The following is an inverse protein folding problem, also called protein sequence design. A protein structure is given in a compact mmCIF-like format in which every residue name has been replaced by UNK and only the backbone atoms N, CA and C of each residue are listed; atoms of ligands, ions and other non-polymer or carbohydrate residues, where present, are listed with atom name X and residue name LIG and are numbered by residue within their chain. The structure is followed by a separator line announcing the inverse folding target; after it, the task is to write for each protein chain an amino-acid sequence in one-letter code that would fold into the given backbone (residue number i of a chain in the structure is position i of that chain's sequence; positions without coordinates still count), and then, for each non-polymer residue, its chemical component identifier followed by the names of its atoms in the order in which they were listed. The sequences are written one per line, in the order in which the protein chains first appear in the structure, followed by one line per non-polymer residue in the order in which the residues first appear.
data_IF_842868228520
#
_entry.id   IF_842868228520
#
_cell.length_a   1.000
_cell.length_b   1.000
_cell.length_c   1.000
_cell.angle_alpha   90.00
_cell.angle_beta   90.00
_cell.angle_gamma   90.00
#
_symmetry.space_group_name_H-M   'P 1'
#
loop_
_entity.id
_entity.type
_entity.pdbx_description
1 polymer ?
#
# COMPACT_ATOMS: atom_id res chain seq x y z
N UNK A 1 17.22 37.72 -1.27
CA UNK A 1 16.04 36.91 -2.26
C UNK A 1 15.87 35.77 -2.24
N UNK A 2 17.16 35.53 -3.12
CA UNK A 2 17.04 33.84 -3.21
C UNK A 2 17.35 32.94 -2.09
N UNK A 3 17.49 33.05 -0.89
CA UNK A 3 16.92 31.90 0.16
C UNK A 3 15.63 32.04 0.32
N UNK A 4 15.13 33.01 0.18
CA UNK A 4 13.78 32.72 0.79
C UNK A 4 13.02 31.81 -0.29
N UNK A 5 12.77 31.76 -1.38
CA UNK A 5 12.46 30.95 -2.54
C UNK A 5 12.64 29.42 -2.21
N UNK A 6 14.34 29.28 -1.83
CA UNK A 6 14.82 28.01 -1.56
C UNK A 6 13.80 27.16 -0.43
N UNK A 7 13.93 28.25 0.76
CA UNK A 7 13.12 27.39 2.06
C UNK A 7 11.54 26.96 1.51
N UNK A 8 11.16 27.95 1.10
CA UNK A 8 9.72 27.72 0.59
C UNK A 8 9.72 26.89 -0.29
N UNK A 9 10.16 26.14 -1.17
CA UNK A 9 10.38 24.91 -2.35
C UNK A 9 10.70 23.94 -1.36
N UNK A 10 11.84 23.79 -0.39
CA UNK A 10 11.95 22.84 0.67
C UNK A 10 10.59 22.24 1.86
N UNK A 11 10.23 23.59 1.91
CA UNK A 11 8.65 23.36 2.90
C UNK A 11 7.51 22.95 1.88
N UNK A 12 7.51 23.15 0.87
CA UNK A 12 6.40 22.49 0.00
C UNK A 12 6.42 20.83 -0.40
N UNK A 13 8.07 20.82 -1.34
CA UNK A 13 8.63 19.23 -1.02
C UNK A 13 8.17 18.50 0.38
N UNK A 14 8.02 19.16 1.70
CA UNK A 14 8.21 18.29 2.89
C UNK A 14 6.38 17.78 2.71
N UNK A 15 5.94 18.95 2.41
CA UNK A 15 3.79 18.74 2.41
C UNK A 15 3.83 18.27 1.53
N UNK A 16 4.44 17.65 -0.05
CA UNK A 16 4.23 17.18 -0.46
C UNK A 16 4.13 15.57 -0.73
N UNK A 17 5.29 15.15 -0.27
CA UNK A 17 6.11 13.69 0.12
C UNK A 17 5.25 13.30 1.58
N UNK A 18 4.57 14.00 2.55
CA UNK A 18 3.43 13.53 3.25
C UNK A 18 1.94 12.92 2.94
N UNK A 19 1.52 13.32 1.99
CA UNK A 19 0.70 13.48 1.19
C UNK A 19 0.32 12.25 0.22
N UNK A 20 1.52 11.16 0.62
CA UNK A 20 0.84 9.73 -0.32
C UNK A 20 -0.35 9.84 0.32
N UNK A 21 -1.49 9.67 -0.63
CA UNK A 21 -2.80 8.79 -0.43
C UNK A 21 -1.87 7.28 0.18
N UNK A 22 -2.95 7.47 1.81
CA UNK A 22 -2.96 6.35 2.00
C UNK A 22 -4.15 5.26 1.09
N UNK A 23 -3.32 4.10 0.85
CA UNK A 23 -4.61 3.40 -0.61
C UNK A 23 -5.55 2.98 1.12
N UNK A 24 -6.59 3.72 0.64
CA UNK A 24 -8.00 3.47 1.50
C UNK A 24 -8.58 2.54 0.28
N UNK A 25 -8.55 1.71 0.35
CA UNK A 25 -9.31 0.25 -0.09
C UNK A 25 -10.87 0.68 -0.03
N UNK A 26 -11.74 0.87 -0.98
CA UNK A 26 -12.84 1.52 -0.52
C UNK A 26 -13.89 -0.02 -0.37
N UNK A 27 -14.94 -0.38 0.46
CA UNK A 27 -15.80 -1.19 0.12
C UNK A 27 -16.73 -1.98 -1.30
N UNK A 28 -16.81 -2.77 -1.49
CA UNK A 28 -16.97 -3.40 -2.69
C UNK A 28 -15.74 -3.09 -4.07
N UNK A 29 -14.81 -1.90 -3.63
CA UNK A 29 -13.68 -2.32 -4.57
C UNK A 29 -13.02 -3.87 -4.55
N UNK A 30 -12.51 -3.82 -6.04
CA UNK A 30 -11.68 -5.28 -6.20
C UNK A 30 -10.64 -4.91 -5.26
N UNK A 31 -10.22 -5.90 -4.42
CA UNK A 31 -9.25 -6.21 -3.42
C UNK A 31 -7.50 -6.43 -4.22
N UNK A 32 -6.89 -5.34 -3.65
CA UNK A 32 -5.49 -5.40 -4.63
C UNK A 32 -4.73 -6.82 -4.66
N UNK A 33 -4.30 -6.87 -5.40
CA UNK A 33 -3.30 -8.20 -5.50
C UNK A 33 -2.10 -8.25 -5.21
N UNK A 34 -1.84 -9.06 -4.24
CA UNK A 34 -0.50 -9.48 -3.91
C UNK A 34 0.12 -10.94 -4.13
N UNK A 35 1.29 -11.08 -3.82
CA UNK A 35 1.84 -12.40 -4.03
C UNK A 35 2.51 -12.51 -2.51
N UNK A 36 2.12 -13.54 -1.86
CA UNK A 36 3.53 -14.34 -0.81
C UNK A 36 3.89 -15.50 -1.11
N UNK A 37 5.47 -15.74 -0.19
CA UNK A 37 5.66 -16.86 -0.16
C UNK A 37 4.92 -17.51 1.11
N UNK A 38 4.60 -18.79 1.24
CA UNK A 38 4.48 -19.51 1.97
C UNK A 38 5.28 -20.34 3.21
N UNK A 39 5.06 -20.88 4.40
CA UNK A 39 6.09 -21.73 4.94
C UNK A 39 7.15 -22.57 4.39
N UNK A 40 6.30 -23.13 3.09
CA UNK A 40 6.68 -24.59 2.45
C UNK A 40 7.67 -24.06 0.67
N UNK A 41 7.81 -22.48 0.68
CA UNK A 41 8.39 -21.90 -0.25
C UNK A 41 7.50 -21.81 -1.67
N UNK A 42 6.06 -22.51 -1.28
CA UNK A 42 5.28 -21.71 -2.51
C UNK A 42 4.48 -20.68 -2.81
N UNK A 43 4.65 -20.34 -3.72
CA UNK A 43 4.13 -18.65 -3.93
C UNK A 43 2.61 -18.81 -4.35
N UNK A 44 1.82 -18.21 -3.72
CA UNK A 44 0.50 -17.63 -3.98
C UNK A 44 0.15 -16.54 -3.83
N UNK A 45 -0.65 -16.08 -5.14
CA UNK A 45 -1.19 -14.53 -5.56
C UNK A 45 -2.86 -14.52 -5.64
N UNK A 46 -3.61 -13.39 -4.62
CA UNK A 46 -4.76 -13.52 -4.83
C UNK A 46 -5.61 -13.56 -5.59
N UNK A 47 -5.04 -13.35 -6.97
CA UNK A 47 -5.55 -13.36 -8.30
C UNK A 47 -5.83 -14.75 -8.56
N UNK A 48 -5.26 -15.48 -8.52
CA UNK A 48 -5.41 -17.38 -8.53
C UNK A 48 -6.87 -17.57 -7.78
N UNK A 49 -7.50 -16.80 -6.87
CA UNK A 49 -8.82 -17.42 -6.42
C UNK A 49 -9.98 -17.09 -6.76
N UNK A 50 -10.00 -16.26 -7.80
CA UNK A 50 -10.89 -15.76 -8.91
C UNK A 50 -11.59 -16.40 -8.69
N UNK A 51 -13.08 -16.06 -8.02
CA UNK A 51 -14.26 -17.18 -8.58
C UNK A 51 -14.29 -18.09 -7.05
N UNK A 52 -13.53 -18.03 -6.46
CA UNK A 52 -13.98 -18.36 -4.92
C UNK A 52 -14.42 -17.30 -3.79
N UNK A 53 -14.84 -17.88 -2.71
CA UNK A 53 -15.10 -16.65 -1.68
C UNK A 53 -14.13 -17.01 -0.65
N UNK A 54 -13.18 -15.95 -1.05
CA UNK A 54 -11.83 -15.87 0.06
C UNK A 54 -11.80 -14.93 1.44
N UNK A 55 -11.78 -15.49 2.38
CA UNK A 55 -11.44 -14.39 3.82
C UNK A 55 -9.95 -14.52 4.17
N UNK A 56 -9.65 -13.50 3.92
CA UNK A 56 -8.06 -12.82 4.20
C UNK A 56 -7.88 -12.56 5.57
N UNK A 57 -6.75 -12.98 6.65
CA UNK A 57 -6.58 -12.97 8.06
C UNK A 57 -5.55 -12.73 8.18
N UNK A 58 -4.67 -11.56 8.77
CA UNK A 58 -3.78 -10.85 9.21
C UNK A 58 -3.64 -11.24 10.78
N UNK A 59 -2.19 -11.73 11.52
CA UNK A 59 -2.25 -12.31 12.49
C UNK A 59 -0.64 -12.33 12.70
N UNK A 60 -0.55 -12.30 13.69
CA UNK A 60 0.92 -11.91 14.33
C UNK A 60 1.23 -12.71 15.90
N UNK A 61 2.37 -13.22 16.23
CA UNK A 61 3.06 -13.70 17.56
C UNK A 61 4.18 -13.18 18.37
N UNK A 62 3.08 -11.99 19.06
CA UNK A 62 4.45 -11.07 19.40
C UNK A 62 5.27 -12.05 20.40
#
# INVERSE_FOLDING_TARGET
MSRMWAGLIAMCSLVFGSLTPAWAIGYGEVAPDFSLVSTTGETYTLSQYRGQVVFLNFFGWS
#
